data_IF_367099431001
#
_entry.id   IF_367099431001
#
_cell.length_a   1.000
_cell.length_b   1.000
_cell.length_c   1.000
_cell.angle_alpha   90.00
_cell.angle_beta   90.00
_cell.angle_gamma   90.00
#
_symmetry.space_group_name_H-M   'P 1'
#
loop_
_entity.id
_entity.type
_entity.pdbx_description
1 polymer ?
#
# COMPACT_ATOMS: atom_id res chain seq x y z
N UNK A 1 -25.62 -27.52 0.36
CA UNK A 1 -25.87 -27.04 0.16
C UNK A 1 -23.77 -26.14 0.58
N UNK A 2 -23.97 -25.17 -0.35
CA UNK A 2 -22.41 -24.72 -0.25
C UNK A 2 -22.10 -23.46 0.78
N UNK A 3 -21.11 -24.03 1.86
CA UNK A 3 -20.57 -23.60 2.67
C UNK A 3 -19.36 -22.50 2.55
N UNK A 4 -19.58 -20.99 3.00
CA UNK A 4 -19.09 -20.05 3.19
C UNK A 4 -18.01 -19.70 4.42
N UNK A 5 -16.89 -19.81 4.44
CA UNK A 5 -15.77 -19.22 5.33
C UNK A 5 -15.00 -18.51 4.96
N UNK A 6 -14.59 -17.24 6.04
CA UNK A 6 -13.90 -16.50 6.21
C UNK A 6 -12.71 -16.14 6.88
N UNK A 7 -11.91 -16.20 6.23
CA UNK A 7 -10.66 -16.53 7.02
C UNK A 7 -9.72 -15.27 6.46
N UNK A 8 -9.30 -14.69 7.82
CA UNK A 8 -8.75 -13.08 7.96
C UNK A 8 -6.75 -13.88 7.55
N UNK A 9 -6.37 -12.81 6.84
CA UNK A 9 -4.79 -13.32 7.44
C UNK A 9 -3.79 -13.25 8.02
N UNK A 10 -3.33 -14.36 8.69
CA UNK A 10 -2.93 -14.74 9.86
C UNK A 10 -1.46 -13.68 10.62
N UNK A 11 -0.93 -13.42 9.00
CA UNK A 11 0.05 -12.17 8.94
C UNK A 11 0.88 -11.93 7.69
N UNK A 12 0.84 -10.09 7.89
CA UNK A 12 1.80 -9.61 7.01
C UNK A 12 3.44 -9.39 6.57
N UNK A 13 4.24 -9.96 6.22
CA UNK A 13 5.35 -9.91 6.49
C UNK A 13 5.89 -9.00 5.21
N UNK A 14 6.56 -7.82 6.12
CA UNK A 14 7.10 -7.07 5.26
C UNK A 14 8.42 -7.24 4.56
N UNK A 15 9.18 -7.64 3.99
CA UNK A 15 11.01 -7.72 4.01
C UNK A 15 11.59 -6.29 3.60
N UNK A 16 10.78 -5.57 2.73
CA UNK A 16 11.67 -3.95 2.45
C UNK A 16 10.77 -2.79 2.45
N UNK A 17 11.31 -1.78 2.74
CA UNK A 17 10.52 -0.54 3.01
C UNK A 17 11.35 0.95 2.89
N UNK A 18 10.71 1.91 2.38
CA UNK A 18 11.00 2.91 1.62
C UNK A 18 10.15 3.92 1.91
N UNK A 19 10.56 5.12 3.20
CA UNK A 19 9.30 6.20 3.57
C UNK A 19 10.29 7.67 2.85
N UNK A 20 8.71 8.23 2.17
CA UNK A 20 8.87 9.16 1.90
C UNK A 20 8.42 10.35 2.64
N UNK A 21 9.51 11.50 2.88
CA UNK A 21 8.60 12.63 3.68
C UNK A 21 7.25 13.13 3.03
N UNK A 22 6.93 13.03 1.96
CA UNK A 22 5.67 13.71 1.34
C UNK A 22 4.85 12.69 0.28
N UNK A 23 3.56 12.73 0.25
CA UNK A 23 3.31 11.87 -0.32
C UNK A 23 3.34 12.46 -2.16
N UNK A 24 3.12 13.37 -2.47
CA UNK A 24 3.70 13.91 -3.91
C UNK A 24 5.12 13.11 -4.26
N UNK A 25 6.80 12.97 -3.15
CA UNK A 25 7.46 12.17 -3.69
C UNK A 25 7.86 10.64 -3.74
N UNK A 26 6.60 10.39 -2.66
CA UNK A 26 5.99 9.15 -3.00
C UNK A 26 5.24 8.99 -4.12
N UNK A 27 4.95 9.19 -5.06
CA UNK A 27 4.03 9.49 -6.27
C UNK A 27 5.35 9.40 -7.33
N UNK A 28 6.03 10.39 -7.14
CA UNK A 28 7.14 10.48 -8.70
C UNK A 28 7.78 9.70 -8.50
N UNK A 29 8.57 8.78 -7.23
CA UNK A 29 9.25 7.59 -6.94
C UNK A 29 8.61 6.20 -7.39
N UNK A 30 7.02 6.28 -7.04
CA UNK A 30 6.11 5.52 -7.60
C UNK A 30 5.63 5.18 -9.28
N UNK A 31 5.88 6.46 -10.15
CA UNK A 31 4.61 6.49 -11.23
C UNK A 31 5.81 7.68 -12.20
N UNK A 32 7.20 7.22 -11.88
CA UNK A 32 8.45 7.96 -12.44
C UNK A 32 8.23 7.74 -14.15
N UNK A 33 8.02 6.32 -14.16
CA UNK A 33 7.66 6.29 -15.84
C UNK A 33 5.93 6.26 -16.12
N UNK A 34 5.27 6.77 -15.85
CA UNK A 34 4.04 7.49 -16.03
C UNK A 34 3.80 8.61 -17.54
N UNK A 35 3.39 7.91 -18.54
CA UNK A 35 2.87 9.21 -19.59
C UNK A 35 2.56 10.58 -18.64
N UNK A 36 2.73 11.54 -19.45
CA UNK A 36 1.79 12.62 -18.90
C UNK A 36 -0.11 12.77 -19.56
N UNK A 37 -0.54 13.00 -18.77
CA UNK A 37 -2.14 12.65 -18.96
C UNK A 37 -2.94 11.42 -17.85
N UNK A 38 -2.53 11.01 -18.10
CA UNK A 38 -2.47 9.64 -17.01
C UNK A 38 -3.20 9.85 -15.62
N UNK A 39 -4.48 8.82 -15.80
CA UNK A 39 -4.98 8.38 -14.19
C UNK A 39 -4.21 7.25 -13.90
N UNK A 40 -3.57 7.36 -12.71
CA UNK A 40 -2.62 6.36 -11.85
C UNK A 40 -3.35 5.92 -10.72
N UNK A 41 -2.87 4.63 -10.25
CA UNK A 41 -2.75 4.17 -8.71
C UNK A 41 -4.19 2.79 -8.85
N UNK A 42 -4.84 2.63 -7.54
CA UNK A 42 -4.67 3.43 -6.61
C UNK A 42 -3.38 3.52 -5.61
N UNK A 43 -3.32 4.29 -4.72
CA UNK A 43 -2.61 4.14 -3.67
C UNK A 43 -3.53 4.04 -2.60
N UNK A 44 -3.02 3.18 -1.72
CA UNK A 44 -4.14 3.13 -0.60
C UNK A 44 -3.33 3.74 0.75
N UNK A 45 -5.00 4.66 1.38
CA UNK A 45 -4.53 5.58 2.22
C UNK A 45 -5.41 5.03 3.84
N UNK A 46 -4.92 4.79 4.90
CA UNK A 46 -5.08 4.43 6.16
C UNK A 46 -4.42 5.09 7.11
N UNK A 47 -5.54 5.59 8.11
CA UNK A 47 -4.77 6.09 9.31
C UNK A 47 -3.96 7.29 9.32
N UNK A 48 -4.15 8.08 8.29
CA UNK A 48 -2.73 9.19 8.39
C UNK A 48 -1.70 8.85 7.55
N UNK A 49 -1.29 7.70 7.05
CA UNK A 49 -0.54 7.37 6.07
C UNK A 49 -1.06 6.97 4.49
N UNK A 50 -0.24 7.15 3.43
CA UNK A 50 -0.15 6.60 2.21
C UNK A 50 0.73 5.80 1.76
N UNK A 51 0.01 4.33 1.34
CA UNK A 51 1.39 3.46 0.87
C UNK A 51 1.00 3.12 -0.74
N UNK A 52 1.63 1.74 -0.66
CA UNK A 52 1.87 1.18 -1.84
C UNK A 52 2.55 -0.21 -1.28
N UNK A 53 2.13 -1.53 -1.73
CA UNK A 53 3.42 -2.51 -1.81
C UNK A 53 3.40 -3.07 -2.66
N UNK A 54 4.51 -4.66 -2.75
CA UNK A 54 4.28 -5.02 -4.17
C UNK A 54 4.38 -6.38 -3.29
N UNK A 55 4.26 -7.11 -4.35
CA UNK A 55 4.12 -8.73 -3.58
C UNK A 55 4.98 -9.70 -4.75
N UNK A 56 5.46 -10.81 -4.05
CA UNK A 56 5.99 -11.66 -4.94
C UNK A 56 5.62 -12.32 -6.21
N UNK A 57 6.23 -12.86 -7.27
CA UNK A 57 5.52 -13.69 -7.94
C UNK A 57 4.28 -14.82 -7.39
N UNK A 58 3.67 -15.31 -8.32
CA UNK A 58 2.66 -16.00 -7.68
C UNK A 58 3.30 -17.75 -7.92
N UNK A 59 4.07 -18.17 -7.34
CA UNK A 59 4.71 -19.20 -7.17
C UNK A 59 4.19 -20.04 -6.38
N UNK A 60 4.56 -21.98 -6.71
CA UNK A 60 3.78 -22.55 -5.78
C UNK A 60 4.07 -22.06 -4.32
N UNK A 61 5.37 -21.88 -4.00
CA UNK A 61 5.45 -21.36 -2.63
C UNK A 61 5.40 -20.36 -2.03
N UNK A 62 5.51 -19.06 -2.54
CA UNK A 62 4.07 -17.93 -2.22
C UNK A 62 3.08 -18.61 -2.28
N UNK A 63 1.69 -19.26 -2.87
CA UNK A 63 0.68 -19.69 -2.55
C UNK A 63 0.59 -20.66 -1.67
N UNK A 64 1.71 -21.27 -1.33
CA UNK A 64 1.09 -22.14 -0.03
C UNK A 64 1.16 -21.41 1.17
N UNK A 65 2.63 -20.21 1.30
CA UNK A 65 2.11 -18.95 2.38
C UNK A 65 0.88 -18.43 2.62
N UNK A 66 0.64 -17.56 1.23
CA UNK A 66 -0.74 -16.96 1.06
C UNK A 66 -1.96 -17.77 1.51
N UNK A 67 -2.28 -19.38 1.37
CA UNK A 67 -3.07 -20.11 1.28
C UNK A 67 -3.13 -20.35 2.95
N UNK A 68 -2.01 -20.59 3.32
CA UNK A 68 -2.07 -20.82 4.87
C UNK A 68 -2.29 -19.41 5.47
N UNK A 69 -2.50 -18.59 5.10
CA UNK A 69 -2.21 -17.19 5.91
C UNK A 69 -1.30 -16.23 5.78
N UNK A 70 -0.28 -16.61 5.54
CA UNK A 70 0.94 -15.63 5.69
C UNK A 70 0.94 -14.78 4.20
N UNK A 71 1.44 -13.49 4.32
CA UNK A 71 0.76 -12.86 3.31
C UNK A 71 2.45 -12.32 3.29
N UNK A 72 3.32 -12.05 1.97
CA UNK A 72 4.49 -11.71 1.56
C UNK A 72 4.62 -10.48 1.03
N UNK A 73 4.59 -9.18 1.42
CA UNK A 73 5.10 -7.99 0.75
C UNK A 73 6.33 -7.73 0.72
N UNK A 74 6.93 -7.75 -0.68
CA UNK A 74 8.30 -7.40 -1.24
C UNK A 74 9.03 -6.31 -0.87
N UNK A 75 8.42 -5.06 -1.50
CA UNK A 75 8.45 -3.72 -0.68
C UNK A 75 6.71 -3.44 -0.53
N UNK A 76 7.58 -2.06 0.97
CA UNK A 76 6.20 -1.08 0.95
C UNK A 76 6.94 -0.13 0.98
N UNK A 77 6.18 1.28 0.09
CA UNK A 77 6.46 2.21 -0.02
C UNK A 77 5.13 3.44 0.41
N UNK A 78 5.62 4.37 1.20
CA UNK A 78 4.97 4.77 2.03
C UNK A 78 4.75 6.55 2.46
N UNK A 79 4.41 7.42 2.92
CA UNK A 79 4.19 8.87 3.21
C UNK A 79 3.35 9.15 4.00
N UNK A 80 3.46 10.09 4.84
CA UNK A 80 2.62 10.73 6.08
C UNK A 80 1.42 11.60 4.78
N UNK A 81 0.19 11.57 5.10
CA UNK A 81 -0.74 11.98 4.71
C UNK A 81 -2.12 12.27 5.69
N UNK A 82 -2.07 13.02 6.90
CA UNK A 82 -3.27 13.65 7.75
C UNK A 82 -4.60 13.15 7.47
N UNK A 83 -4.63 14.07 6.56
CA UNK A 83 -5.94 13.85 5.64
C UNK A 83 -6.22 12.75 4.89
N UNK A 84 -7.83 12.39 4.32
CA UNK A 84 -8.02 11.65 3.21
C UNK A 84 -8.49 12.39 1.79
N UNK A 85 -7.37 12.27 0.85
CA UNK A 85 -7.57 13.09 -0.33
C UNK A 85 -7.66 11.93 -1.26
N UNK A 86 -8.99 12.00 -2.02
CA UNK A 86 -8.81 10.98 -3.00
C UNK A 86 -8.59 10.75 -4.21
N UNK A 87 -8.02 12.18 -4.43
CA UNK A 87 -7.07 12.14 -5.90
C UNK A 87 -5.99 13.36 -5.34
N UNK A 88 -4.88 12.83 -5.89
CA UNK A 88 -3.94 13.62 -5.52
C UNK A 88 -3.40 14.36 -7.49
N UNK A 89 -3.40 15.75 -7.88
CA UNK A 89 -2.90 15.98 -9.43
C UNK A 89 -1.47 16.64 -9.19
N UNK A 90 -0.66 15.60 -10.14
CA UNK A 90 1.15 16.50 -9.85
C UNK A 90 1.40 17.03 -11.30
N UNK A 91 1.05 18.31 -11.31
CA UNK A 91 1.29 19.43 -12.14
C UNK A 91 2.87 18.85 -13.17
N UNK A 92 3.77 18.88 -12.54
CA UNK A 92 5.05 18.76 -13.34
C UNK A 92 5.02 17.35 -13.56
N UNK A 93 4.53 16.16 -13.29
CA UNK A 93 4.91 14.95 -13.93
C UNK A 93 2.64 15.11 -14.98
N UNK A 94 1.96 15.97 -14.95
CA UNK A 94 1.07 16.22 -15.35
C UNK A 94 0.16 14.81 -15.25
N UNK A 95 0.22 13.56 -14.13
CA UNK A 95 -0.50 13.00 -13.65
C UNK A 95 -1.80 13.16 -12.68
N UNK A 96 -2.48 12.06 -12.60
CA UNK A 96 -4.05 12.20 -11.46
C UNK A 96 -3.52 11.24 -10.97
N UNK A 97 -3.60 11.18 -9.60
CA UNK A 97 -2.98 9.95 -8.80
C UNK A 97 -4.35 9.38 -7.95
N UNK A 98 -5.23 8.28 -7.77
CA UNK A 98 -6.42 8.37 -7.18
C UNK A 98 -6.02 7.58 -6.23
N UNK A 99 -6.87 7.69 -4.81
CA UNK A 99 -6.53 7.49 -3.77
C UNK A 99 -7.60 6.82 -3.10
N UNK A 100 -7.59 5.40 -2.72
CA UNK A 100 -8.42 4.37 -2.11
C UNK A 100 -8.19 4.72 -0.65
N UNK A 101 -9.47 4.55 -0.04
CA UNK A 101 -9.23 4.43 1.49
C UNK A 101 -9.42 3.23 1.96
N UNK A 102 -8.70 2.50 2.40
CA UNK A 102 -8.59 1.05 3.13
C UNK A 102 -9.00 1.29 4.46
N UNK A 103 -9.26 2.59 4.93
CA UNK A 103 -9.97 2.24 6.67
C UNK A 103 -11.06 0.86 7.09
N UNK A 104 -11.52 0.83 6.06
CA UNK A 104 -12.66 -0.21 6.46
C UNK A 104 -12.06 -2.13 6.51
N UNK A 105 -10.84 -1.95 6.07
CA UNK A 105 -10.31 -2.91 6.02
C UNK A 105 -9.24 -3.39 7.42
N UNK A 106 -9.29 -3.98 8.47
CA UNK A 106 -8.69 -4.20 10.15
C UNK A 106 -7.06 -4.67 10.03
N UNK A 107 -6.75 -5.16 8.53
CA UNK A 107 -5.37 -5.91 8.07
C UNK A 107 -4.22 -4.46 8.27
N UNK A 108 -5.40 -3.34 7.08
CA UNK A 108 -4.65 -1.90 6.42
C UNK A 108 -4.49 -1.34 8.09
N UNK A 109 -5.28 -1.22 9.21
CA UNK A 109 -5.48 -0.41 10.44
C UNK A 109 -3.85 -0.92 11.27
N UNK A 110 -4.10 -2.05 10.92
CA UNK A 110 -3.12 -2.82 12.04
C UNK A 110 -1.38 -2.81 11.08
N UNK A 111 -1.45 -2.88 10.10
CA UNK A 111 -0.49 -2.24 9.09
C UNK A 111 0.13 -0.92 9.24
N UNK A 112 -0.79 0.71 9.18
CA UNK A 112 -0.38 1.19 9.60
C UNK A 112 -0.14 1.99 10.44
N UNK A 113 -0.69 1.37 11.98
CA UNK A 113 0.13 1.29 13.17
C UNK A 113 1.40 0.73 13.16
N UNK A 114 1.64 -0.28 12.59
CA UNK A 114 3.22 -0.64 12.66
C UNK A 114 4.35 0.26 11.93
N UNK A 115 3.56 0.84 10.74
CA UNK A 115 4.56 1.61 10.11
C UNK A 115 5.02 2.76 10.99
N UNK A 116 3.59 3.57 11.60
CA UNK A 116 3.81 4.44 12.06
C UNK A 116 4.32 4.11 13.39
N UNK A 117 4.57 3.14 14.11
CA UNK A 117 5.14 3.05 15.66
C UNK A 117 6.39 2.21 15.19
N UNK A 118 6.95 1.38 14.59
CA UNK A 118 7.88 0.98 14.02
C UNK A 118 9.34 1.39 12.81
N UNK A 119 8.24 2.24 11.60
CA UNK A 119 9.03 2.64 10.66
C UNK A 119 8.85 4.10 10.24
N UNK A 120 8.32 4.67 10.69
CA UNK A 120 8.68 6.14 10.88
C UNK A 120 9.01 6.38 11.42
N UNK A 121 9.23 5.77 13.05
CA UNK A 121 10.55 6.51 14.30
C UNK A 121 11.40 6.26 13.65
N UNK A 122 12.41 7.96 13.32
CA UNK A 122 13.95 7.70 13.53
C UNK A 122 14.64 8.05 14.29
#
# INVERSE_FOLDING_TARGET
MTEVIYQPRKQIIIHEYSYYDTVEDLIRGTFAGAPPGVTAGPLRWVDGIVLRHTTYPMTDTVVKELIEGRVHWDHVAFAPMEEYRPTIHLEDMQITVKIANVSANPIFQTIAKFIKEELMKK
#
